data_IF_770054139340
#
_entry.id   IF_770054139340
#
_cell.length_a   1.000
_cell.length_b   1.000
_cell.length_c   1.000
_cell.angle_alpha   90.00
_cell.angle_beta   90.00
_cell.angle_gamma   90.00
#
_symmetry.space_group_name_H-M   'P 1'
#
loop_
_entity.id
_entity.type
_entity.pdbx_description
1 polymer ?
#
# COMPACT_ATOMS: atom_id res chain seq x y z
N UNK A 1 -5.98 -20.19 9.95
CA UNK A 1 -5.78 -18.80 8.82
C UNK A 1 -5.61 -19.21 7.69
N UNK A 2 -6.72 -18.53 6.87
CA UNK A 2 -6.64 -19.65 5.67
C UNK A 2 -5.72 -18.70 4.88
N UNK A 3 -5.35 -18.96 3.48
CA UNK A 3 -4.26 -18.12 2.73
C UNK A 3 -5.07 -17.44 1.86
N UNK A 4 -4.92 -15.63 1.70
CA UNK A 4 -5.70 -14.82 0.45
C UNK A 4 -5.99 -16.00 -0.73
N UNK A 5 -6.70 -15.61 -1.66
CA UNK A 5 -7.25 -15.45 -2.68
C UNK A 5 -5.52 -15.67 -4.07
N UNK A 6 -5.77 -16.74 -4.65
CA UNK A 6 -4.38 -16.92 -5.29
C UNK A 6 -4.69 -15.92 -6.53
N UNK A 7 -4.27 -14.73 -6.51
CA UNK A 7 -3.74 -13.68 -7.35
C UNK A 7 -1.81 -13.91 -7.79
N UNK A 8 -2.35 -14.85 -8.79
CA UNK A 8 -1.12 -15.43 -9.31
C UNK A 8 -0.37 -14.17 -10.22
N UNK A 9 0.86 -13.66 -9.46
CA UNK A 9 1.49 -12.61 -9.90
C UNK A 9 2.74 -13.44 -9.15
N UNK A 10 3.11 -14.98 -10.41
CA UNK A 10 4.34 -15.55 -10.26
C UNK A 10 5.10 -14.57 -11.27
N UNK A 11 6.28 -14.42 -10.55
CA UNK A 11 7.41 -14.27 -11.29
C UNK A 11 8.45 -12.91 -10.20
N UNK A 12 8.15 -12.93 -9.32
CA UNK A 12 9.17 -12.07 -8.54
C UNK A 12 10.56 -12.64 -8.74
N UNK A 13 11.00 -12.15 -10.17
CA UNK A 13 12.58 -11.72 -10.39
C UNK A 13 13.27 -10.69 -8.98
N UNK A 14 14.30 -11.41 -8.38
CA UNK A 14 15.29 -10.67 -7.19
C UNK A 14 15.63 -9.09 -8.31
N UNK A 15 15.06 -7.98 -8.44
CA UNK A 15 15.05 -7.19 -8.71
C UNK A 15 16.16 -6.36 -7.94
N UNK A 16 17.50 -6.00 -8.19
CA UNK A 16 18.33 -5.70 -7.58
C UNK A 16 17.79 -4.29 -7.14
N UNK A 17 18.19 -3.85 -5.86
CA UNK A 17 17.64 -2.60 -5.12
C UNK A 17 18.25 -1.22 -5.81
N UNK A 18 17.66 -0.47 -6.32
CA UNK A 18 17.93 0.89 -7.21
C UNK A 18 18.59 1.89 -6.05
N UNK A 19 19.31 2.12 -6.60
CA UNK A 19 20.26 3.83 -5.47
C UNK A 19 18.99 4.98 -5.97
N UNK A 20 18.91 5.51 -4.94
CA UNK A 20 17.92 6.82 -4.63
C UNK A 20 18.14 7.37 -6.76
N UNK A 21 18.77 7.97 -7.00
CA UNK A 21 18.95 8.60 -8.21
C UNK A 21 18.12 7.81 -9.31
N UNK A 22 18.63 5.94 -9.89
CA UNK A 22 18.10 5.08 -10.10
C UNK A 22 17.00 4.82 -9.92
N UNK A 23 16.02 5.21 -8.73
CA UNK A 23 14.94 5.18 -8.19
C UNK A 23 14.14 6.28 -9.01
N UNK A 24 14.57 7.92 -8.81
CA UNK A 24 14.01 8.95 -9.74
C UNK A 24 13.70 9.01 -11.19
N UNK A 25 15.04 7.94 -11.93
CA UNK A 25 14.60 7.72 -13.44
C UNK A 25 13.82 7.09 -13.45
N UNK A 26 13.81 6.41 -13.09
CA UNK A 26 12.85 5.16 -13.03
C UNK A 26 11.68 5.35 -12.81
N UNK A 27 11.47 6.78 -11.88
CA UNK A 27 9.84 7.27 -11.97
C UNK A 27 9.60 8.47 -12.92
N UNK A 28 10.78 8.79 -13.55
CA UNK A 28 10.77 10.04 -14.88
C UNK A 28 10.46 9.07 -15.62
N UNK A 29 10.59 7.94 -16.24
CA UNK A 29 10.48 6.48 -17.29
C UNK A 29 8.96 6.29 -17.18
N UNK A 30 8.24 6.62 -15.97
CA UNK A 30 6.93 6.00 -15.80
C UNK A 30 5.87 7.33 -16.18
N UNK A 31 6.51 8.61 -17.11
CA UNK A 31 5.73 9.76 -16.85
C UNK A 31 4.67 9.14 -18.47
N UNK A 32 5.45 8.95 -19.05
CA UNK A 32 4.90 8.52 -20.89
C UNK A 32 3.67 7.66 -20.17
N UNK A 33 3.41 6.98 -19.62
CA UNK A 33 2.86 5.31 -19.84
C UNK A 33 1.63 6.39 -18.70
N UNK A 34 2.17 6.92 -17.37
CA UNK A 34 1.37 7.54 -16.72
C UNK A 34 0.10 8.87 -17.67
N UNK A 35 0.89 9.40 -18.36
CA UNK A 35 -0.05 10.02 -19.57
C UNK A 35 -0.96 9.53 -20.55
N UNK A 36 -0.44 8.80 -20.61
CA UNK A 36 -1.68 8.03 -21.66
C UNK A 36 -2.57 7.08 -21.18
N UNK A 37 -2.64 6.59 -19.91
CA UNK A 37 -3.46 6.24 -18.97
C UNK A 37 -4.28 6.73 -18.07
N UNK A 38 -4.42 8.50 -18.13
CA UNK A 38 -4.42 9.10 -17.08
C UNK A 38 -6.17 9.15 -17.30
N UNK A 39 -6.45 9.03 -18.17
CA UNK A 39 -8.16 9.16 -18.66
C UNK A 39 -8.86 8.00 -18.54
N UNK A 40 -8.27 6.40 -18.94
CA UNK A 40 -8.64 5.42 -18.21
C UNK A 40 -8.13 5.38 -16.86
N UNK A 41 -8.07 6.13 -15.97
CA UNK A 41 -7.64 5.78 -14.74
C UNK A 41 -8.92 6.83 -13.89
N UNK A 42 -9.04 7.83 -14.87
CA UNK A 42 -10.28 8.86 -14.41
C UNK A 42 -11.90 8.10 -14.23
N UNK A 43 -11.73 7.07 -16.02
CA UNK A 43 -12.66 6.29 -15.91
C UNK A 43 -12.75 5.19 -15.20
N UNK A 44 -12.02 4.10 -14.60
CA UNK A 44 -12.19 3.71 -13.61
C UNK A 44 -12.52 3.96 -12.27
N UNK A 45 -11.51 5.22 -12.18
CA UNK A 45 -11.71 5.64 -10.60
C UNK A 45 -10.57 4.92 -10.15
N UNK A 46 -10.00 4.06 -10.34
CA UNK A 46 -8.26 3.58 -9.85
C UNK A 46 -7.81 3.45 -10.91
N UNK A 47 -5.83 2.74 -10.61
CA UNK A 47 -5.04 2.52 -11.34
C UNK A 47 -5.27 1.44 -12.58
N UNK A 48 -5.11 1.71 -13.25
CA UNK A 48 -5.10 0.59 -14.39
C UNK A 48 -4.00 -0.49 -14.13
N UNK A 49 -4.41 -1.70 -14.50
CA UNK A 49 -4.29 -3.08 -14.01
C UNK A 49 -2.50 -3.00 -14.21
N UNK A 50 -2.19 -2.17 -16.29
CA UNK A 50 -1.19 -2.25 -16.64
C UNK A 50 -0.21 -1.99 -15.25
N UNK A 51 -0.86 -0.64 -14.99
CA UNK A 51 0.00 0.33 -13.89
C UNK A 51 0.43 -0.15 -12.89
N UNK A 52 -0.47 -0.79 -12.18
CA UNK A 52 0.06 -1.97 -11.02
C UNK A 52 1.22 -2.65 -11.33
N UNK A 53 1.34 -3.73 -12.46
CA UNK A 53 1.70 -4.59 -12.96
C UNK A 53 2.78 -3.70 -13.42
N UNK A 54 3.25 -2.67 -13.88
CA UNK A 54 4.62 -2.00 -14.45
C UNK A 54 5.57 -1.75 -12.96
N UNK A 55 4.15 -1.06 -11.40
CA UNK A 55 5.34 -0.90 -10.63
C UNK A 55 5.38 -2.09 -9.89
N UNK A 56 4.84 -2.72 -9.70
CA UNK A 56 5.17 -4.27 -9.03
C UNK A 56 6.98 -5.07 -10.17
N UNK A 57 6.25 -5.06 -10.97
CA UNK A 57 7.68 -5.15 -12.11
C UNK A 57 9.10 -4.64 -12.04
N UNK A 58 8.91 -3.68 -11.69
CA UNK A 58 10.56 -2.81 -11.37
C UNK A 58 10.49 -3.02 -9.74
N UNK A 59 10.03 -3.47 -8.89
CA UNK A 59 10.22 -3.89 -7.70
C UNK A 59 10.19 -2.84 -6.66
N UNK A 60 9.30 -1.62 -7.06
CA UNK A 60 8.71 0.03 -6.67
C UNK A 60 8.51 -0.16 -5.73
N UNK A 61 7.59 -1.18 -5.38
CA UNK A 61 6.82 -1.23 -3.43
C UNK A 61 7.64 -1.52 -2.62
N UNK A 62 9.00 -2.12 -2.89
CA UNK A 62 9.88 -2.35 -2.00
C UNK A 62 10.70 -1.32 -1.22
N UNK A 63 10.64 -0.06 -1.93
CA UNK A 63 11.23 1.25 -1.60
C UNK A 63 12.01 1.57 -0.31
N UNK A 64 10.84 1.80 0.55
CA UNK A 64 11.22 1.93 1.82
C UNK A 64 11.02 0.48 2.99
N UNK A 65 11.27 -0.43 2.48
CA UNK A 65 11.64 -1.83 2.85
C UNK A 65 13.15 -1.77 3.32
N UNK A 66 13.44 -2.51 5.03
CA UNK A 66 14.65 -2.35 5.17
C UNK A 66 15.69 -3.43 4.16
N UNK A 67 16.82 -2.62 4.08
CA UNK A 67 17.69 -3.74 2.78
C UNK A 67 17.74 -5.38 3.57
N UNK A 68 18.21 -5.36 4.66
CA UNK A 68 18.29 -6.61 5.56
C UNK A 68 16.91 -7.39 5.77
N UNK A 69 15.67 -6.81 5.08
CA UNK A 69 14.65 -7.44 4.85
C UNK A 69 14.31 -7.81 3.45
N UNK A 70 14.87 -7.51 2.52
CA UNK A 70 14.58 -7.83 0.88
C UNK A 70 14.40 -6.59 0.52
N UNK A 71 14.42 -5.20 0.93
CA UNK A 71 13.93 -4.41 0.43
C UNK A 71 14.95 -3.21 -0.19
N UNK A 72 14.68 -1.79 -0.43
CA UNK A 72 15.74 -1.15 -1.24
C UNK A 72 16.69 -0.13 -0.04
N UNK A 73 15.69 -0.22 1.60
CA UNK A 73 16.38 0.73 2.26
C UNK A 73 16.05 2.13 2.19
N UNK A 74 15.90 2.77 0.74
CA UNK A 74 15.58 3.65 1.11
C UNK A 74 14.64 4.83 1.22
N UNK A 75 14.78 6.35 1.34
CA UNK A 75 13.91 7.15 2.71
C UNK A 75 12.87 7.92 2.11
N UNK A 76 12.00 8.56 2.91
CA UNK A 76 11.07 9.44 2.77
C UNK A 76 11.54 10.37 1.26
N UNK A 77 12.88 11.41 1.50
CA UNK A 77 12.95 11.68 0.30
C UNK A 77 13.15 11.15 -1.00
N UNK A 78 13.19 9.97 -1.37
CA UNK A 78 13.39 8.87 -2.46
C UNK A 78 11.87 8.86 -3.06
N UNK A 79 11.04 8.52 -2.51
CA UNK A 79 9.67 8.05 -2.44
C UNK A 79 8.83 10.16 -2.76
N UNK A 80 9.64 11.16 -2.05
CA UNK A 80 8.68 11.82 -2.24
C UNK A 80 9.51 12.65 -4.20
N UNK A 81 10.37 12.75 -4.25
CA UNK A 81 10.98 12.99 -5.33
C UNK A 81 10.99 11.72 -6.71
N UNK A 82 10.68 10.61 -6.35
CA UNK A 82 9.84 10.06 -7.45
C UNK A 82 8.38 10.08 -7.92
N UNK A 83 7.53 10.44 -6.73
CA UNK A 83 5.89 11.13 -6.28
C UNK A 83 5.80 12.15 -7.42
N UNK A 84 6.45 13.09 -7.45
CA UNK A 84 6.96 14.49 -7.68
C UNK A 84 7.31 14.39 -9.46
N UNK A 85 8.53 13.45 -9.51
CA UNK A 85 8.33 12.70 -11.14
C UNK A 85 7.02 12.42 -12.08
N UNK A 86 6.82 11.21 -11.06
CA UNK A 86 5.47 10.77 -11.28
C UNK A 86 4.17 11.83 -11.96
N UNK A 87 4.29 12.59 -11.00
CA UNK A 87 3.00 13.80 -10.81
C UNK A 87 2.89 14.43 -12.61
N UNK A 88 4.10 14.50 -13.11
CA UNK A 88 4.15 15.23 -14.12
C UNK A 88 3.33 14.57 -15.72
N UNK A 89 3.25 13.10 -15.14
CA UNK A 89 2.28 12.15 -15.80
C UNK A 89 0.84 12.10 -15.46
N UNK A 90 0.81 11.53 -14.11
CA UNK A 90 -0.63 12.07 -14.14
C UNK A 90 -0.27 12.23 -12.32
N UNK A 91 -1.64 13.12 -11.24
CA UNK A 91 -1.39 13.16 -10.18
C UNK A 91 -2.06 12.45 -9.51
N UNK A 92 -2.99 12.01 -9.74
CA UNK A 92 -3.87 10.94 -9.21
C UNK A 92 -3.14 9.25 -8.77
N UNK A 93 -2.57 9.44 -10.38
CA UNK A 93 -2.01 7.80 -10.23
C UNK A 93 -0.76 7.92 -9.25
N UNK A 94 0.00 8.97 -9.43
CA UNK A 94 1.34 9.14 -8.64
C UNK A 94 1.02 9.31 -7.01
N UNK A 95 0.17 10.01 -6.35
CA UNK A 95 -0.43 9.99 -5.58
C UNK A 95 -0.76 8.52 -4.90
N UNK A 96 -1.34 7.49 -5.49
CA UNK A 96 -2.24 6.45 -5.05
C UNK A 96 -0.78 5.33 -5.04
N UNK A 97 -0.05 5.16 -6.27
CA UNK A 97 1.44 4.47 -6.31
C UNK A 97 2.14 4.99 -4.54
N UNK A 98 2.35 5.98 -4.72
CA UNK A 98 2.89 6.37 -3.80
C UNK A 98 2.88 5.97 -2.31
N UNK A 99 1.30 6.44 -2.10
CA UNK A 99 0.77 5.56 -0.70
C UNK A 99 0.61 3.93 -0.28
N UNK A 100 0.70 3.18 -1.61
CA UNK A 100 1.25 1.97 -1.90
C UNK A 100 1.97 1.95 -1.38
N UNK A 101 3.62 2.58 -1.68
CA UNK A 101 4.52 2.31 -1.33
C UNK A 101 5.00 2.92 0.33
N UNK A 102 4.20 3.43 0.14
CA UNK A 102 4.64 4.32 1.94
C UNK A 102 4.23 3.45 2.84
N UNK A 103 3.33 2.68 2.47
CA UNK A 103 2.87 1.70 3.69
C UNK A 103 3.30 1.14 4.25
N UNK A 104 4.48 0.36 3.25
CA UNK A 104 5.62 -0.60 4.04
C UNK A 104 6.22 0.01 4.67
N UNK A 105 6.61 1.50 5.15
CA UNK A 105 7.49 1.88 6.03
C UNK A 105 6.78 1.89 7.51
N UNK A 106 5.42 1.51 7.77
CA UNK A 106 4.68 1.49 8.57
C UNK A 106 4.90 -0.18 9.44
N UNK A 107 5.16 -1.32 8.53
CA UNK A 107 5.15 -2.51 8.25
C UNK A 107 6.37 -2.20 9.02
N UNK A 108 7.35 -1.77 8.17
CA UNK A 108 8.91 -2.15 8.86
C UNK A 108 9.18 -1.37 10.48
N UNK A 109 8.48 -0.78 10.84
CA UNK A 109 8.39 -0.09 12.34
C UNK A 109 7.53 -1.00 13.36
N UNK A 110 6.86 -2.30 12.69
CA UNK A 110 6.06 -2.87 13.46
C UNK A 110 6.93 -3.93 14.32
N UNK A 111 6.07 -4.93 14.97
CA UNK A 111 6.35 -5.81 15.59
C UNK A 111 7.29 -6.81 14.37
N UNK A 112 8.09 -7.76 14.87
CA UNK A 112 8.90 -8.73 13.63
C UNK A 112 7.92 -9.59 13.17
N UNK A 113 6.85 -10.01 14.03
CA UNK A 113 5.75 -11.57 13.69
C UNK A 113 5.08 -10.90 12.91
N UNK A 114 4.74 -9.49 12.78
CA UNK A 114 3.81 -8.59 11.65
C UNK A 114 4.60 -8.55 10.65
N UNK A 115 5.65 -8.46 10.12
CA UNK A 115 6.82 -8.17 9.08
C UNK A 115 7.26 -10.15 8.43
N UNK A 116 6.93 -10.82 9.47
CA UNK A 116 7.18 -11.98 9.14
C UNK A 116 5.81 -12.76 8.73
N UNK A 117 4.57 -12.20 8.97
CA UNK A 117 3.26 -12.74 8.49
C UNK A 117 3.16 -11.89 7.04
N UNK A 118 3.28 -10.38 7.07
CA UNK A 118 2.92 -10.05 5.45
C UNK A 118 4.05 -10.30 4.68
N UNK A 119 5.20 -9.76 4.95
CA UNK A 119 6.08 -10.16 3.95
C UNK A 119 7.10 -11.70 3.79
N UNK A 120 6.18 -12.75 4.15
CA UNK A 120 6.48 -14.09 3.94
C UNK A 120 6.85 -14.74 2.64
N UNK A 121 5.84 -14.22 1.99
CA UNK A 121 5.69 -14.58 0.17
C UNK A 121 6.86 -13.63 -0.65
N UNK A 122 6.85 -12.23 -0.02
CA UNK A 122 7.00 -11.09 -0.69
C UNK A 122 7.98 -9.74 0.12
N UNK A 123 9.10 -9.35 -0.09
CA UNK A 123 9.54 -8.23 0.90
C UNK A 123 8.77 -7.01 1.08
N UNK A 124 7.16 -7.00 0.69
CA UNK A 124 6.49 -5.94 0.56
C UNK A 124 4.79 -6.38 0.59
N UNK A 125 4.17 -5.52 1.52
CA UNK A 125 2.48 -5.57 1.03
C UNK A 125 2.06 -4.54 0.42
N UNK A 126 0.98 -4.63 -0.33
CA UNK A 126 0.03 -3.57 -1.37
C UNK A 126 -1.13 -3.68 0.01
N UNK A 127 -1.30 -2.20 0.75
CA UNK A 127 -2.08 -1.63 1.54
C UNK A 127 -2.42 -0.30 1.51
N UNK A 128 -3.58 0.19 1.08
CA UNK A 128 -4.45 1.41 2.39
C UNK A 128 -3.82 1.39 3.60
N UNK A 129 -3.92 2.99 4.13
CA UNK A 129 -4.26 2.84 5.62
C UNK A 129 -4.67 4.32 5.76
N UNK A 130 -6.12 3.76 5.82
CA UNK A 130 -7.20 5.38 6.83
C UNK A 130 -6.40 5.54 8.40
N UNK A 131 -6.48 6.61 8.61
CA UNK A 131 -5.75 7.15 9.63
C UNK A 131 -6.45 7.53 10.48
N UNK A 132 -7.86 7.88 10.10
CA UNK A 132 -9.33 8.14 11.33
C UNK A 132 -9.37 6.86 11.73
N UNK A 133 -9.52 7.15 13.42
CA UNK A 133 -9.98 5.79 14.16
C UNK A 133 -11.79 5.88 14.35
N UNK A 134 -12.01 5.30 12.88
CA UNK A 134 -13.51 5.43 13.42
C UNK A 134 -13.72 3.90 13.33
N UNK A 135 -13.68 2.96 13.65
CA UNK A 135 -13.91 2.23 14.49
C UNK A 135 -13.42 1.47 15.69
N UNK A 136 -13.94 0.32 15.82
CA UNK A 136 -13.60 -0.39 16.97
C UNK A 136 -12.76 -1.76 17.13
N UNK A 137 -11.92 -2.13 18.05
CA UNK A 137 -11.49 -3.37 18.28
C UNK A 137 -11.26 -4.03 19.65
N UNK A 138 -11.56 -5.19 20.04
CA UNK A 138 -12.04 -6.03 20.48
C UNK A 138 -11.27 -7.04 20.75
N UNK A 139 -10.23 -6.80 21.98
CA UNK A 139 -9.12 -8.24 22.01
C UNK A 139 -9.98 -9.75 21.79
N UNK A 140 -9.51 -10.20 21.21
CA UNK A 140 -10.04 -11.77 21.01
C UNK A 140 -8.44 -12.91 21.44
N UNK A 141 -8.68 -14.38 21.46
CA UNK A 141 -7.73 -15.15 21.29
C UNK A 141 -6.96 -15.07 20.11
N UNK A 142 -5.56 -14.38 19.62
CA UNK A 142 -4.77 -14.41 18.58
C UNK A 142 -5.12 -13.31 17.60
N UNK A 143 -5.58 -11.89 18.52
CA UNK A 143 -6.05 -10.70 17.49
C UNK A 143 -7.09 -9.76 18.14
N UNK A 144 -7.32 -9.33 17.08
CA UNK A 144 -8.34 -8.58 17.50
C UNK A 144 -9.98 -9.01 16.93
N UNK A 145 -11.31 -8.47 17.61
CA UNK A 145 -12.23 -8.46 16.35
C UNK A 145 -12.49 -6.89 16.23
N UNK A 146 -12.84 -6.54 14.99
CA UNK A 146 -12.81 -5.31 14.38
C UNK A 146 -14.16 -4.80 14.22
N UNK A 147 -14.53 -3.52 14.35
CA UNK A 147 -15.80 -3.30 13.87
C UNK A 147 -15.82 -1.67 13.47
N UNK A 148 -16.14 -1.10 12.35
CA UNK A 148 -16.76 -0.06 12.51
C UNK A 148 -16.71 0.41 10.09
N UNK A 149 -16.32 1.70 10.13
CA UNK A 149 -16.39 1.73 8.42
C UNK A 149 -15.22 2.65 8.26
N UNK A 150 -14.19 2.88 7.54
CA UNK A 150 -13.09 3.48 7.10
C UNK A 150 -13.37 4.37 5.71
N UNK A 151 -13.11 5.47 5.41
CA UNK A 151 -12.73 6.09 5.01
C UNK A 151 -11.38 6.31 4.01
N UNK A 152 -11.28 6.99 3.19
CA UNK A 152 -10.21 7.33 2.40
C UNK A 152 -9.17 6.35 2.23
N UNK A 153 -9.50 5.04 2.31
CA UNK A 153 -8.73 4.00 1.49
C UNK A 153 -7.97 4.14 0.12
N UNK A 154 -7.14 5.14 0.29
CA UNK A 154 -6.35 4.93 -1.40
C UNK A 154 -5.52 4.13 -1.74
N UNK A 155 -6.01 3.84 -2.89
CA UNK A 155 -5.68 2.60 -4.10
C UNK A 155 -6.33 0.78 -3.15
N UNK A 156 -7.15 1.26 -2.45
CA UNK A 156 -7.77 -0.26 -1.66
C UNK A 156 -8.01 -1.69 -2.69
N UNK A 157 -8.82 -0.94 -3.83
CA UNK A 157 -9.00 -1.72 -5.26
C UNK A 157 -7.66 -3.00 -5.57
N UNK A 158 -6.61 -2.23 -5.53
CA UNK A 158 -5.06 -2.97 -5.93
C UNK A 158 -4.62 -3.98 -4.51
N UNK A 159 -5.00 -3.73 -3.54
CA UNK A 159 -4.88 -3.87 -1.97
C UNK A 159 -4.43 -5.51 -1.58
N UNK A 160 -3.20 -6.21 -1.11
CA UNK A 160 -4.05 -7.41 -0.45
C UNK A 160 -4.30 -7.73 0.96
N UNK A 161 -3.71 -6.36 1.68
CA UNK A 161 -4.48 -6.05 3.13
C UNK A 161 -5.22 -4.48 3.63
N UNK A 162 -5.68 -4.45 4.45
CA UNK A 162 -5.97 -3.02 4.81
C UNK A 162 -5.53 -3.12 6.05
N UNK A 163 -5.03 -1.77 6.25
CA UNK A 163 -4.47 -1.17 7.95
C UNK A 163 -5.48 0.21 8.35
N UNK A 164 -5.78 0.16 9.00
CA UNK A 164 -6.82 0.67 9.82
C UNK A 164 -6.57 1.23 11.35
N UNK A 165 -7.06 2.46 11.62
CA UNK A 165 -6.68 3.16 12.82
C UNK A 165 -8.02 2.61 13.55
N UNK A 166 -7.88 2.03 14.86
CA UNK A 166 -9.22 1.47 15.48
C UNK A 166 -9.22 1.82 16.88
N UNK A 167 -10.26 2.15 17.80
CA UNK A 167 -9.93 2.72 19.18
C UNK A 167 -10.18 1.20 20.10
N UNK A 168 -8.90 0.46 20.68
CA UNK A 168 -9.25 -0.41 21.20
C UNK A 168 -9.76 0.03 22.31
N UNK A 169 -11.13 -0.80 22.81
CA UNK A 169 -11.66 -0.83 24.04
C UNK A 169 -10.91 -1.63 25.42
N UNK A 170 -10.28 -1.58 26.25
CA UNK A 170 -9.83 -2.43 27.73
C UNK A 170 -10.75 -1.68 28.84
N UNK A 171 -10.17 -1.95 30.05
CA UNK A 171 -10.46 -1.51 31.03
C UNK A 171 -9.84 -0.33 31.34
N UNK A 172 -10.88 0.91 30.80
CA UNK A 172 -9.75 1.89 30.99
C UNK A 172 -10.21 2.80 29.58
N UNK A 173 -9.01 3.67 29.70
CA UNK A 173 -9.62 4.69 28.19
C UNK A 173 -9.25 4.40 26.92
N UNK A 174 -10.25 4.54 26.02
CA UNK A 174 -9.90 3.87 24.37
C UNK A 174 -8.16 4.27 23.91
N UNK A 175 -7.52 3.31 23.35
CA UNK A 175 -6.04 3.52 22.99
C UNK A 175 -6.22 3.67 21.13
N UNK A 176 -5.74 4.37 20.47
CA UNK A 176 -5.83 4.20 19.13
C UNK A 176 -4.73 3.30 18.50
N UNK A 177 -5.00 2.43 17.85
CA UNK A 177 -4.38 1.20 17.51
C UNK A 177 -4.06 1.25 15.74
N UNK A 178 -3.41 1.11 15.66
CA UNK A 178 -3.49 0.23 13.72
C UNK A 178 -3.31 -1.17 13.81
N UNK A 179 -4.45 -1.78 13.28
CA UNK A 179 -5.33 -2.78 13.01
C UNK A 179 -4.85 -3.56 11.37
N UNK A 180 -4.57 -4.85 11.45
CA UNK A 180 -4.42 -5.30 9.67
C UNK A 180 -5.44 -6.30 9.93
N UNK A 181 -5.79 -6.41 8.24
CA UNK A 181 -7.16 -7.45 8.08
C UNK A 181 -6.72 -7.77 6.76
N UNK A 182 -6.40 -9.04 6.31
CA UNK A 182 -7.09 -9.33 5.21
C UNK A 182 -7.97 -8.65 4.17
N UNK A 183 -7.99 -8.74 2.94
CA UNK A 183 -8.64 -7.82 2.23
C UNK A 183 -9.84 -8.64 1.92
N UNK A 184 -9.71 -9.52 2.29
CA UNK A 184 -11.17 -10.60 1.91
C UNK A 184 -11.89 -10.68 3.28
N UNK A 185 -11.48 -10.37 4.25
CA UNK A 185 -12.18 -10.02 5.44
C UNK A 185 -13.11 -9.01 5.73
N UNK A 186 -12.88 -7.95 4.50
CA UNK A 186 -13.40 -6.33 4.35
C UNK A 186 -14.52 -6.33 3.13
N UNK A 187 -15.54 -5.76 3.37
CA UNK A 187 -16.08 -5.15 2.22
C UNK A 187 -15.68 -3.66 1.82
N UNK A 188 -15.68 -3.63 0.85
CA UNK A 188 -14.78 -2.59 -0.07
C UNK A 188 -16.41 -1.52 -0.86
N UNK A 189 -16.69 -0.75 -0.18
CA UNK A 189 -17.52 0.50 -0.58
C UNK A 189 -17.00 1.68 -1.67
N UNK A 190 -17.39 1.62 -2.93
CA UNK A 190 -17.03 2.23 -4.28
C UNK A 190 -17.86 3.76 -4.05
N UNK A 191 -17.12 4.43 -3.26
CA UNK A 191 -17.80 5.64 -2.96
C UNK A 191 -17.06 6.96 -3.30
N UNK A 192 -16.37 6.61 -4.56
CA UNK A 192 -15.20 7.44 -5.21
C UNK A 192 -15.62 7.96 -6.33
N UNK A 193 -16.50 8.73 -6.50
CA UNK A 193 -17.13 9.43 -7.73
C UNK A 193 -16.58 10.87 -8.16
N UNK A 194 -15.44 11.57 -7.96
CA UNK A 194 -14.92 12.62 -8.11
C UNK A 194 -14.43 12.70 -9.11
N UNK A 195 -14.03 13.76 -9.97
CA UNK A 195 -13.11 14.08 -10.81
C UNK A 195 -11.71 14.35 -10.35
N UNK A 196 -10.14 13.14 -10.77
CA UNK A 196 -9.06 13.35 -9.87
C UNK A 196 -8.50 12.37 -8.79
N UNK A 197 -8.15 13.16 -8.05
CA UNK A 197 -8.18 12.09 -6.95
C UNK A 197 -9.16 12.77 -5.78
#
# INVERSE_FOLDING_TARGET
>A
MKPPPDTAHSGAGIHQPMTHDEAVIWAEGMVPALVSRASEAEQLRELPQATIDEVTASGAFRLLVPSDLGGWGLGLRSITEMTRAMAHGCMSSAWTISFLMLHNWFVARGPKVLQDDLWAERPYVVMPCPLAPTGTATPVSGGYNMTGRWQWATGVQHADWVMVNTLVVRDGDPESRYCLAPLSDVTVDDVWHTSGM
#
